data_IF_374952478526
#
_entry.id   IF_374952478526
#
_cell.length_a   1.000
_cell.length_b   1.000
_cell.length_c   1.000
_cell.angle_alpha   90.00
_cell.angle_beta   90.00
_cell.angle_gamma   90.00
#
_symmetry.space_group_name_H-M   'P 1'
#
loop_
_entity.id
_entity.type
_entity.pdbx_description
1 polymer ?
#
# COMPACT_ATOMS: atom_id res chain seq x y z
N UNK A 1 2.25 7.97 -17.85
CA UNK A 1 2.95 7.16 -16.59
C UNK A 1 2.97 5.70 -16.99
N UNK A 2 3.94 4.94 -16.93
CA UNK A 2 4.26 3.64 -17.33
C UNK A 2 4.69 3.16 -16.02
N UNK A 3 4.45 1.66 -15.72
CA UNK A 3 4.70 1.29 -14.40
C UNK A 3 5.16 -0.46 -14.93
N UNK A 4 5.58 -0.87 -14.86
CA UNK A 4 6.45 -2.60 -15.18
C UNK A 4 6.16 -3.28 -14.25
N UNK A 5 5.79 -4.65 -14.32
CA UNK A 5 4.48 -5.55 -13.53
C UNK A 5 6.17 -5.92 -12.68
N UNK A 6 5.36 -5.89 -11.18
CA UNK A 6 6.56 -6.22 -10.05
C UNK A 6 7.47 -4.87 -9.42
N UNK A 7 7.28 -4.01 -9.98
CA UNK A 7 7.91 -2.70 -9.91
C UNK A 7 7.27 -2.04 -8.97
N UNK A 8 8.63 -1.65 -7.63
CA UNK A 8 7.80 -0.42 -6.73
C UNK A 8 8.27 0.81 -7.45
N UNK A 9 6.89 2.20 -7.50
CA UNK A 9 7.34 3.45 -7.81
C UNK A 9 6.69 4.14 -6.39
N UNK A 10 7.40 4.91 -6.69
CA UNK A 10 7.25 6.56 -5.41
C UNK A 10 6.85 7.28 -5.79
N UNK A 11 5.46 7.71 -5.25
CA UNK A 11 4.82 8.92 -5.31
C UNK A 11 5.46 10.19 -4.61
N UNK A 12 6.18 11.17 -4.92
CA UNK A 12 6.27 12.08 -3.92
C UNK A 12 5.93 13.90 -4.19
N UNK A 13 5.85 14.39 -3.53
CA UNK A 13 5.86 15.77 -3.67
C UNK A 13 5.00 16.28 -2.52
N UNK A 14 4.60 17.65 -2.66
CA UNK A 14 4.00 18.44 -1.58
C UNK A 14 2.81 17.91 -1.36
N UNK A 15 2.14 18.42 0.22
CA UNK A 15 0.93 18.25 0.46
C UNK A 15 -0.12 18.86 -0.25
N UNK A 16 -1.15 18.57 -0.78
CA UNK A 16 -1.90 18.50 -1.76
C UNK A 16 -1.68 18.76 -3.11
N UNK A 17 -0.68 18.35 -3.77
CA UNK A 17 -0.11 18.44 -5.08
C UNK A 17 -0.49 17.19 -6.02
N UNK A 18 -1.79 16.12 -5.43
CA UNK A 18 -2.71 15.66 -6.45
C UNK A 18 -2.00 13.53 -5.83
N UNK A 19 -1.14 13.35 -5.17
CA UNK A 19 -0.71 11.73 -4.92
C UNK A 19 -1.89 10.97 -4.28
N UNK A 20 -2.69 11.22 -3.95
CA UNK A 20 -3.73 10.59 -3.01
C UNK A 20 -5.35 10.34 -4.13
N UNK A 21 -5.29 11.85 -5.37
CA UNK A 21 -6.03 11.82 -5.87
C UNK A 21 -5.61 10.68 -7.26
N UNK A 22 -4.38 10.94 -7.23
CA UNK A 22 -3.42 9.77 -8.22
C UNK A 22 -4.07 8.21 -7.70
N UNK A 23 -3.79 7.99 -6.30
CA UNK A 23 -3.80 7.06 -5.98
C UNK A 23 -5.49 6.49 -6.15
N UNK A 24 -6.27 6.95 -6.41
CA UNK A 24 -7.88 6.89 -6.13
C UNK A 24 -8.15 6.71 -7.54
N UNK A 25 -7.58 7.52 -8.72
CA UNK A 25 -7.62 7.23 -9.63
C UNK A 25 -7.76 5.64 -10.77
N UNK A 26 -5.80 5.40 -10.22
CA UNK A 26 -5.54 4.22 -10.77
C UNK A 26 -6.58 2.53 -9.22
N UNK A 27 -6.48 3.17 -8.53
CA UNK A 27 -7.46 2.15 -7.49
C UNK A 27 -9.29 2.09 -8.33
N UNK A 28 -9.34 2.62 -8.95
CA UNK A 28 -10.49 2.80 -10.06
C UNK A 28 -11.70 3.47 -8.87
N UNK A 29 -11.27 4.11 -8.18
CA UNK A 29 -12.33 4.93 -7.30
C UNK A 29 -12.76 6.03 -7.56
N UNK A 30 -11.85 6.80 -8.85
CA UNK A 30 -12.27 7.75 -9.90
C UNK A 30 -12.57 7.79 -10.62
N UNK A 31 -12.76 8.18 -11.99
CA UNK A 31 -13.26 8.12 -13.60
C UNK A 31 -11.79 9.39 -13.99
N UNK A 32 -10.86 9.20 -14.88
CA UNK A 32 -10.50 10.59 -15.43
C UNK A 32 -11.23 11.29 -16.50
N UNK A 33 -10.96 12.42 -16.17
CA UNK A 33 -11.49 13.50 -16.90
C UNK A 33 -11.55 13.50 -18.43
N UNK A 34 -9.87 12.81 -18.34
CA UNK A 34 -9.50 13.08 -20.16
C UNK A 34 -7.88 12.06 -19.74
N UNK A 35 -8.03 11.07 -20.71
CA UNK A 35 -6.78 10.14 -21.10
C UNK A 35 -7.64 8.52 -20.23
N UNK A 36 -6.86 7.77 -20.20
CA UNK A 36 -7.27 6.54 -19.71
C UNK A 36 -6.00 5.88 -18.80
N UNK A 37 -6.91 4.77 -17.70
CA UNK A 37 -5.79 4.22 -17.24
C UNK A 37 -5.75 2.37 -17.60
N UNK A 38 -4.82 2.57 -18.05
CA UNK A 38 -4.16 0.91 -18.46
C UNK A 38 -3.96 -0.10 -17.70
N UNK A 39 -4.36 -1.25 -17.33
CA UNK A 39 -4.07 -2.32 -16.76
C UNK A 39 -3.83 -3.38 -17.89
N UNK A 40 -2.17 -4.05 -18.26
CA UNK A 40 -1.68 -4.89 -19.44
C UNK A 40 -2.40 -4.30 -20.77
N UNK A 41 -2.21 -3.60 -21.20
CA UNK A 41 -2.92 -2.52 -22.59
C UNK A 41 -4.75 -2.57 -22.42
N UNK A 42 -4.68 -2.77 -21.12
CA UNK A 42 -6.80 -3.18 -21.23
C UNK A 42 -7.22 -1.65 -20.08
N UNK A 43 -8.28 -1.36 -20.91
CA UNK A 43 -8.42 0.03 -20.36
C UNK A 43 -9.14 -0.53 -19.09
N UNK A 44 -8.95 0.15 -17.86
CA UNK A 44 -9.61 -0.17 -16.47
C UNK A 44 -11.09 -0.42 -16.64
N UNK A 45 -11.68 1.00 -17.16
CA UNK A 45 -13.40 0.47 -17.63
C UNK A 45 -13.38 -0.74 -17.84
N UNK A 46 -12.76 -1.47 -18.75
CA UNK A 46 -13.48 -2.63 -19.91
C UNK A 46 -13.30 -3.74 -19.58
N UNK A 47 -12.60 -3.90 -17.84
CA UNK A 47 -11.81 -4.84 -16.95
C UNK A 47 -13.28 -5.29 -16.33
N UNK A 48 -13.32 -6.31 -16.08
CA UNK A 48 -14.34 -6.85 -15.02
C UNK A 48 -14.38 -6.51 -13.57
N UNK A 49 -15.23 -5.94 -13.24
CA UNK A 49 -15.30 -5.64 -11.73
C UNK A 49 -14.42 -6.69 -10.58
N UNK A 50 -15.31 -7.57 -11.18
CA UNK A 50 -14.68 -8.89 -9.99
C UNK A 50 -13.25 -9.11 -10.23
N UNK A 51 -12.46 -9.32 -11.43
CA UNK A 51 -11.44 -9.34 -11.66
C UNK A 51 -10.23 -8.28 -11.16
N UNK A 52 -11.10 -6.78 -11.43
CA UNK A 52 -10.32 -5.99 -11.08
C UNK A 52 -10.14 -5.65 -9.18
N UNK A 53 -11.12 -5.33 -9.00
CA UNK A 53 -11.07 -5.88 -7.45
C UNK A 53 -10.85 -6.91 -6.65
N UNK A 54 -10.06 -7.87 -7.03
CA UNK A 54 -9.32 -9.22 -6.78
C UNK A 54 -8.26 -8.59 -7.01
N UNK A 55 -7.43 -7.94 -8.49
CA UNK A 55 -6.31 -8.01 -8.42
C UNK A 55 -5.72 -6.86 -8.48
N UNK A 56 -6.37 -5.22 -7.43
CA UNK A 56 -5.86 -4.03 -7.38
C UNK A 56 -6.06 -3.83 -6.00
N UNK A 57 -5.74 -3.55 -4.74
CA UNK A 57 -5.94 -3.72 -3.53
C UNK A 57 -5.30 -1.82 -2.87
N UNK A 58 -5.93 -1.61 -2.48
CA UNK A 58 -5.33 0.15 -1.69
C UNK A 58 -5.64 -0.40 0.33
N UNK A 59 -4.28 -0.29 0.57
CA UNK A 59 -4.18 0.08 1.79
C UNK A 59 -4.31 1.68 1.95
N UNK A 60 -5.36 2.13 2.52
CA UNK A 60 -5.59 3.50 3.06
C UNK A 60 -5.05 4.05 4.50
N UNK A 61 -5.37 5.12 4.84
CA UNK A 61 -4.36 5.64 5.82
C UNK A 61 -6.07 5.29 6.89
N UNK A 62 -7.13 5.39 6.33
CA UNK A 62 -8.81 5.84 6.65
C UNK A 62 -8.33 4.21 7.36
N UNK A 63 -8.14 3.38 8.34
CA UNK A 63 -8.15 2.34 9.09
C UNK A 63 -9.87 1.69 9.52
N UNK A 64 -10.12 0.96 8.85
CA UNK A 64 -12.02 0.16 9.51
C UNK A 64 -11.60 -0.89 10.07
N UNK A 65 -12.06 -1.33 11.19
CA UNK A 65 -11.82 -2.86 11.63
C UNK A 65 -12.98 -3.12 12.46
N UNK A 66 -13.66 -4.47 12.23
CA UNK A 66 -14.87 -5.05 12.62
C UNK A 66 -14.72 -5.97 13.97
N UNK A 67 -16.14 -5.36 14.98
CA UNK A 67 -15.86 -5.76 15.86
C UNK A 67 -16.08 -7.80 15.97
N UNK A 68 -15.01 -8.38 15.41
CA UNK A 68 -14.76 -9.76 14.75
C UNK A 68 -14.05 -10.40 15.31
N UNK A 69 -13.60 -11.59 14.93
CA UNK A 69 -12.20 -12.11 15.45
C UNK A 69 -11.30 -11.72 14.10
N UNK A 70 -9.47 -11.97 14.79
CA UNK A 70 -8.61 -11.49 13.64
C UNK A 70 -8.58 -11.80 12.51
N UNK A 71 -9.01 -13.27 12.70
CA UNK A 71 -9.06 -13.87 11.03
C UNK A 71 -9.48 -13.36 9.98
N UNK A 72 -11.18 -12.94 10.54
CA UNK A 72 -12.55 -12.38 9.89
C UNK A 72 -11.80 -11.11 9.67
N UNK A 73 -11.03 -10.35 10.15
CA UNK A 73 -10.58 -9.04 9.58
C UNK A 73 -9.91 -9.06 8.76
N UNK A 74 -8.85 -9.97 8.45
CA UNK A 74 -7.96 -10.28 7.86
C UNK A 74 -8.67 -10.80 6.22
N UNK A 75 -9.68 -11.88 6.40
CA UNK A 75 -10.36 -12.01 5.06
C UNK A 75 -11.23 -11.61 4.70
N UNK A 76 -11.89 -10.76 5.49
CA UNK A 76 -13.10 -10.26 5.39
C UNK A 76 -14.20 -10.90 4.98
N UNK A 77 -14.49 -12.05 6.12
CA UNK A 77 -15.38 -12.99 5.22
C UNK A 77 -15.36 -14.01 4.11
N UNK A 78 -14.20 -13.68 2.93
CA UNK A 78 -14.30 -14.54 2.34
C UNK A 78 -13.58 -15.72 2.73
N UNK A 79 -14.59 -16.74 2.29
CA UNK A 79 -13.83 -18.04 2.47
C UNK A 79 -13.29 -18.81 1.82
N UNK A 80 -13.12 -17.92 0.90
CA UNK A 80 -11.75 -18.58 -0.47
C UNK A 80 -10.85 -18.52 0.32
N UNK A 81 -10.39 -17.94 1.09
CA UNK A 81 -8.84 -17.32 2.19
C UNK A 81 -8.79 -18.36 3.10
N UNK A 82 -7.61 -19.48 2.72
CA UNK A 82 -7.78 -19.97 3.83
C UNK A 82 -6.72 -19.64 5.03
N UNK A 83 -6.82 -20.28 5.71
CA UNK A 83 -6.45 -19.78 7.18
C UNK A 83 -4.87 -19.90 7.30
N UNK A 84 -3.95 -20.98 6.60
CA UNK A 84 -2.71 -20.51 6.12
C UNK A 84 -2.07 -19.32 5.38
N UNK A 85 -2.87 -18.85 4.25
CA UNK A 85 -3.02 -17.68 3.96
C UNK A 85 -3.00 -16.15 4.53
N UNK A 86 -4.01 -16.45 5.64
CA UNK A 86 -3.72 -15.65 6.85
C UNK A 86 -2.84 -15.52 7.27
N UNK A 87 -2.41 -16.51 8.07
CA UNK A 87 -1.17 -16.24 8.70
C UNK A 87 0.08 -16.02 7.59
N UNK A 88 0.66 -16.22 6.68
CA UNK A 88 1.14 -15.73 5.83
C UNK A 88 0.80 -14.17 5.77
N UNK A 89 -0.45 -13.81 5.11
CA UNK A 89 0.17 -12.26 5.55
C UNK A 89 -0.22 -12.05 6.66
N UNK A 90 -0.41 -12.30 7.76
CA UNK A 90 -0.19 -11.86 8.96
C UNK A 90 1.42 -11.59 9.40
N UNK A 91 2.16 -12.69 8.87
CA UNK A 91 3.71 -12.70 8.88
C UNK A 91 4.53 -11.38 7.96
N UNK A 92 4.16 -11.46 6.69
CA UNK A 92 4.35 -10.32 5.76
C UNK A 92 4.43 -8.99 6.21
N UNK A 93 2.94 -8.81 6.73
CA UNK A 93 2.78 -7.63 7.42
C UNK A 93 2.95 -7.39 8.84
N UNK A 94 4.29 -8.23 9.66
CA UNK A 94 4.66 -8.37 10.89
C UNK A 94 3.70 -8.62 11.90
N UNK A 95 2.47 -9.22 11.68
CA UNK A 95 1.49 -8.77 12.95
C UNK A 95 1.47 -10.22 13.39
N UNK A 96 1.68 -11.38 13.13
CA UNK A 96 1.86 -12.61 13.37
C UNK A 96 2.06 -12.88 15.21
N UNK A 97 3.27 -12.23 15.56
CA UNK A 97 3.53 -12.10 16.90
C UNK A 97 2.75 -11.89 18.07
N UNK A 98 2.53 -10.57 17.30
CA UNK A 98 1.11 -9.80 18.37
C UNK A 98 -0.37 -10.18 18.46
N UNK A 99 -0.39 -11.03 16.91
CA UNK A 99 -1.37 -11.86 16.89
C UNK A 99 -1.55 -13.36 18.06
N UNK A 100 -0.86 -13.96 18.07
CA UNK A 100 -0.14 -14.61 18.91
C UNK A 100 -0.06 -14.49 20.75
N UNK A 101 0.16 -13.70 20.94
CA UNK A 101 0.39 -12.65 21.81
C UNK A 101 -1.23 -12.88 22.29
N UNK A 102 -2.17 -12.77 21.75
CA UNK A 102 -3.88 -12.28 22.18
C UNK A 102 -4.03 -13.67 22.99
N UNK A 103 -4.91 -13.58 24.00
CA UNK A 103 -5.71 -14.91 24.45
C UNK A 103 -6.24 -15.66 22.81
N UNK A 104 -6.53 -16.96 22.51
CA UNK A 104 -7.44 -17.22 21.42
C UNK A 104 -6.41 -16.74 19.91
N UNK A 105 -5.40 -16.16 20.13
CA UNK A 105 -4.50 -16.05 19.12
C UNK A 105 -5.59 -15.21 18.00
N UNK A 106 -5.69 -16.07 16.65
CA UNK A 106 -6.63 -15.38 15.14
C UNK A 106 -7.88 -15.70 15.94
N UNK A 107 -8.47 -16.27 16.66
CA UNK A 107 -9.41 -16.25 17.00
C UNK A 107 -9.62 -15.26 17.91
N UNK A 108 -9.43 -14.97 18.31
CA UNK A 108 -8.93 -13.67 19.50
C UNK A 108 -10.62 -12.45 18.58
N UNK A 109 -11.31 -11.65 19.70
CA UNK A 109 -11.80 -10.76 19.08
C UNK A 109 -11.28 -9.56 19.22
N UNK A 110 -11.59 -8.56 18.27
CA UNK A 110 -10.97 -6.92 18.00
C UNK A 110 -12.41 -6.59 18.46
N UNK A 111 -12.05 -5.86 19.28
CA UNK A 111 -13.67 -4.15 19.67
C UNK A 111 -13.69 -3.36 18.43
N UNK A 112 -14.69 -3.14 18.10
CA UNK A 112 -15.03 -1.60 17.43
C UNK A 112 -14.21 -0.76 16.63
N UNK A 113 -13.75 -0.67 15.83
CA UNK A 113 -12.78 0.24 15.25
C UNK A 113 -11.06 0.08 15.74
N UNK A 114 -11.26 -1.64 16.40
CA UNK A 114 -9.79 -1.70 16.79
C UNK A 114 -9.33 -1.10 17.84
N UNK A 115 -10.63 -0.60 18.84
CA UNK A 115 -9.34 0.42 19.81
C UNK A 115 -8.71 -0.26 21.36
N UNK A 116 -8.62 -2.02 20.89
CA UNK A 116 -7.81 -2.51 22.02
C UNK A 116 -6.47 -2.61 21.30
N UNK A 117 -6.19 -2.00 20.00
CA UNK A 117 -5.04 -2.45 19.16
C UNK A 117 -4.26 -0.83 18.95
N UNK A 118 -2.98 -0.90 18.98
CA UNK A 118 -2.03 0.42 18.86
C UNK A 118 -2.42 0.49 17.16
N UNK A 119 -1.99 1.94 17.24
CA UNK A 119 -1.87 2.91 15.90
C UNK A 119 -1.26 1.76 14.86
N UNK A 120 0.15 1.63 14.95
CA UNK A 120 0.62 0.72 14.26
C UNK A 120 0.63 -1.20 14.15
N UNK A 121 -0.45 -1.35 15.12
CA UNK A 121 -1.47 -2.96 14.74
C UNK A 121 -2.08 -2.22 14.27
N UNK A 122 -2.98 -1.79 14.02
CA UNK A 122 -3.98 -1.39 12.67
C UNK A 122 -3.86 -1.23 12.08
N UNK A 123 -2.84 -0.70 11.75
CA UNK A 123 -2.32 -0.60 10.01
C UNK A 123 -1.06 -1.70 9.69
N UNK A 124 -0.52 -2.47 10.55
CA UNK A 124 -0.21 -3.72 9.93
C UNK A 124 -1.25 -5.18 9.86
N UNK A 125 -2.62 -5.07 10.57
CA UNK A 125 -4.05 -5.61 10.60
C UNK A 125 -4.49 -5.42 9.18
N UNK A 126 -4.43 -3.86 8.52
CA UNK A 126 -5.04 -3.59 7.54
C UNK A 126 -4.52 -4.00 6.02
N UNK A 127 -2.45 -4.17 6.54
CA UNK A 127 -1.85 -4.60 5.57
C UNK A 127 -1.69 -6.25 5.43
N UNK A 128 -2.11 -6.47 5.92
CA UNK A 128 -2.16 -8.40 6.03
C UNK A 128 -3.45 -8.94 5.58
N UNK A 129 -4.80 -7.53 5.61
CA UNK A 129 -5.74 -8.20 4.58
C UNK A 129 -5.92 -7.73 3.38
N UNK A 130 -5.27 -6.70 2.74
CA UNK A 130 -4.60 -6.46 1.47
C UNK A 130 -3.76 -7.75 1.09
N UNK A 131 -2.97 -8.11 1.66
CA UNK A 131 -1.94 -9.32 1.41
C UNK A 131 -2.50 -10.75 1.34
N UNK A 132 -3.58 -10.60 2.39
CA UNK A 132 -5.09 -11.77 2.41
C UNK A 132 -5.03 -12.09 0.65
N UNK A 133 -5.53 -11.26 0.18
CA UNK A 133 -6.11 -11.24 -1.28
C UNK A 133 -5.55 -11.56 -2.23
N UNK A 134 -3.98 -11.80 -2.27
CA UNK A 134 -2.97 -11.76 -3.29
C UNK A 134 -3.24 -11.07 -4.49
N UNK A 135 -3.08 -9.61 -4.39
CA UNK A 135 -3.49 -8.87 -5.42
C UNK A 135 -2.48 -8.77 -6.47
N UNK A 136 -2.44 -8.46 -7.32
CA UNK A 136 -1.17 -8.25 -8.96
C UNK A 136 -0.52 -6.51 -8.64
N UNK A 137 -1.69 -5.60 -7.92
CA UNK A 137 -1.14 -4.28 -7.19
C UNK A 137 -1.64 -3.65 -6.29
N UNK A 138 -0.78 -3.38 -5.19
CA UNK A 138 -1.08 -2.75 -4.53
C UNK A 138 -0.35 -1.36 -4.59
N UNK A 139 -1.66 -0.58 -4.08
CA UNK A 139 -1.44 0.95 -3.35
C UNK A 139 -1.07 1.17 -2.18
N UNK A 140 -0.28 1.65 -1.70
CA UNK A 140 0.08 2.09 0.02
C UNK A 140 0.34 3.43 -0.15
N UNK A 141 -0.91 4.52 0.27
CA UNK A 141 -0.94 5.59 0.09
C UNK A 141 -0.99 5.98 2.16
N UNK A 142 0.45 6.39 2.58
CA UNK A 142 0.72 6.34 3.27
C UNK A 142 0.14 5.68 4.72
N UNK A 143 0.50 4.56 3.94
CA UNK A 143 0.14 2.99 4.60
C UNK A 143 0.87 2.56 6.07
N UNK A 144 1.87 3.04 5.76
CA UNK A 144 3.23 2.93 7.16
C UNK A 144 3.25 3.40 7.88
N UNK A 145 2.52 4.60 8.11
CA UNK A 145 3.06 6.07 8.94
C UNK A 145 2.79 6.11 10.08
N UNK A 146 2.06 4.98 10.93
CA UNK A 146 2.23 4.84 12.36
C UNK A 146 3.25 3.33 12.94
N UNK A 147 4.00 2.98 12.14
CA UNK A 147 5.37 1.85 12.35
C UNK A 147 6.69 2.69 12.46
N UNK A 148 7.49 2.30 13.52
CA UNK A 148 8.55 2.47 13.24
C UNK A 148 9.82 2.03 12.06
N UNK A 149 10.59 2.60 11.81
CA UNK A 149 11.42 2.41 10.95
C UNK A 149 12.17 0.55 10.49
N UNK A 150 12.17 0.29 11.54
CA UNK A 150 12.40 -1.15 10.99
C UNK A 150 11.57 -2.02 10.88
N UNK A 151 10.08 -1.99 11.37
CA UNK A 151 8.58 -2.73 10.93
C UNK A 151 8.60 -2.78 9.58
N UNK A 152 8.41 -0.91 9.39
CA UNK A 152 8.07 -0.73 8.02
C UNK A 152 9.21 -1.17 7.04
N UNK A 153 10.31 -1.05 7.12
CA UNK A 153 11.28 -1.52 6.10
C UNK A 153 10.71 -3.28 5.94
N UNK A 154 10.74 -3.83 6.95
CA UNK A 154 10.35 -5.43 7.23
C UNK A 154 8.89 -5.54 6.34
N UNK A 155 7.90 -4.80 6.38
CA UNK A 155 6.83 -4.95 5.70
C UNK A 155 6.85 -4.80 4.27
N UNK A 156 7.44 -3.26 4.25
CA UNK A 156 7.80 -3.05 2.42
C UNK A 156 8.85 -4.06 1.64
N UNK A 157 9.62 -4.88 2.14
CA UNK A 157 9.91 -5.58 1.57
C UNK A 157 9.66 -6.83 1.62
N UNK A 158 8.89 -7.65 2.63
CA UNK A 158 8.31 -8.33 2.28
C UNK A 158 6.86 -8.66 1.23
N UNK A 159 6.50 -7.12 1.36
CA UNK A 159 5.40 -7.10 -0.39
C UNK A 159 6.57 -7.07 -1.28
N UNK A 160 7.29 -6.73 -1.64
CA UNK A 160 8.15 -7.09 -2.62
C UNK A 160 8.20 -7.98 -2.76
N UNK A 161 8.87 -9.19 -2.15
CA UNK A 161 9.73 -10.54 -2.04
C UNK A 161 8.26 -10.65 -2.71
N UNK A 162 7.04 -10.58 -2.50
CA UNK A 162 5.99 -11.28 -3.20
C UNK A 162 5.63 -11.24 -5.07
N UNK A 163 6.80 -10.21 -5.24
CA UNK A 163 6.74 -9.57 -7.01
C UNK A 163 5.51 -9.04 -7.22
N UNK A 164 4.84 -8.48 -6.58
CA UNK A 164 3.60 -7.55 -6.72
C UNK A 164 3.97 -6.22 -6.98
N UNK A 165 3.35 -5.50 -8.15
CA UNK A 165 3.32 -3.73 -8.61
C UNK A 165 3.05 -3.25 -7.40
N UNK A 166 3.60 -2.46 -6.68
CA UNK A 166 3.67 -1.50 -5.79
C UNK A 166 3.62 -0.07 -5.98
N UNK A 167 2.59 0.62 -5.75
CA UNK A 167 2.11 2.23 -6.13
C UNK A 167 2.69 2.78 -4.59
N UNK A 168 3.88 3.45 -4.24
CA UNK A 168 3.89 3.86 -2.78
C UNK A 168 3.75 5.74 -2.73
N UNK A 169 3.17 6.30 -2.15
CA UNK A 169 2.72 7.23 -1.24
C UNK A 169 3.52 7.64 -0.20
N UNK A 170 4.99 8.17 -0.03
CA UNK A 170 5.56 7.98 1.24
C UNK A 170 6.21 9.64 1.27
N UNK A 171 6.40 9.82 2.68
CA UNK A 171 7.05 11.10 2.93
C UNK A 171 8.56 10.75 3.28
N UNK A 172 8.91 9.46 3.79
CA UNK A 172 9.82 8.83 4.41
C UNK A 172 10.76 8.33 3.55
N UNK A 173 11.73 9.04 3.58
CA UNK A 173 12.85 8.44 2.68
C UNK A 173 13.65 7.05 2.45
N UNK A 174 13.17 6.60 3.81
CA UNK A 174 13.93 5.29 4.10
C UNK A 174 12.84 4.23 2.85
N UNK A 175 11.70 4.17 2.89
CA UNK A 175 11.01 3.63 1.61
C UNK A 175 11.23 4.12 0.14
N UNK A 176 11.41 5.52 -0.17
CA UNK A 176 11.16 5.96 -1.38
C UNK A 176 12.25 6.03 -1.70
N UNK A 177 13.83 6.02 -1.40
CA UNK A 177 14.94 5.50 -1.63
C UNK A 177 15.58 4.11 -2.78
N UNK A 178 14.26 2.91 -2.15
CA UNK A 178 14.64 2.18 -2.48
C UNK A 178 13.96 1.64 -3.67
N UNK A 179 12.72 2.46 -4.59
CA UNK A 179 11.91 2.36 -5.25
C UNK A 179 12.86 2.18 -6.92
N UNK A 180 12.36 1.17 -7.06
CA UNK A 180 12.88 1.08 -8.97
C UNK A 180 12.57 2.29 -9.49
N UNK A 181 11.52 2.92 -9.16
CA UNK A 181 11.17 4.39 -9.76
C UNK A 181 10.37 5.49 -9.01
N UNK A 182 11.07 6.87 -8.63
CA UNK A 182 10.27 7.81 -8.38
C UNK A 182 9.73 8.86 -9.70
N UNK A 183 8.26 9.28 -9.09
CA UNK A 183 7.78 10.30 -9.51
C UNK A 183 7.41 11.19 -8.75
N UNK A 184 7.94 12.67 -9.40
CA UNK A 184 7.72 13.85 -8.44
C UNK A 184 6.65 14.43 -8.84
N UNK A 185 5.08 14.64 -8.20
CA UNK A 185 4.13 15.46 -8.84
C UNK A 185 3.93 16.84 -7.56
N UNK A 186 3.80 17.95 -8.87
CA UNK A 186 3.80 19.68 -8.72
C UNK A 186 2.55 20.02 -9.15
N UNK A 187 1.72 20.52 -8.68
CA UNK A 187 0.38 21.12 -9.03
C UNK A 187 -0.34 20.27 -10.10
N UNK A 188 -0.51 18.86 -9.65
CA UNK A 188 -1.41 17.42 -10.53
C UNK A 188 -0.34 17.29 -11.45
N UNK A 189 0.85 17.44 -11.87
CA UNK A 189 1.61 16.99 -13.42
C UNK A 189 2.74 16.49 -12.40
N UNK A 190 3.53 15.16 -13.02
CA UNK A 190 4.64 14.47 -12.91
C UNK A 190 5.80 15.62 -13.51
N UNK A 191 6.47 16.51 -12.47
CA UNK A 191 7.27 17.34 -12.83
C UNK A 191 8.95 16.69 -13.15
N UNK A 192 9.23 15.49 -12.19
CA UNK A 192 10.47 14.45 -12.30
C UNK A 192 9.95 13.62 -12.15
N UNK A 193 11.05 12.62 -12.92
CA UNK A 193 10.90 10.68 -13.07
C UNK A 193 12.31 10.36 -12.79
N UNK A 194 12.67 9.33 -12.37
CA UNK A 194 13.91 9.10 -11.93
C UNK A 194 14.13 7.65 -10.95
N UNK A 195 15.29 7.75 -10.92
CA UNK A 195 15.69 6.87 -9.10
C UNK A 195 16.27 7.93 -8.30
N UNK A 196 15.92 7.42 -7.36
CA UNK A 196 16.93 8.28 -6.07
C UNK A 196 18.00 8.90 -6.44
N UNK A 197 19.27 8.41 -6.92
CA UNK A 197 20.77 8.74 -7.22
C UNK A 197 20.49 10.16 -8.17
N UNK A 198 19.86 9.35 -9.46
CA UNK A 198 19.29 10.44 -10.47
C UNK A 198 18.81 11.76 -10.07
N UNK A 199 17.80 11.35 -9.57
CA UNK A 199 16.76 12.88 -8.71
C UNK A 199 18.02 13.79 -8.05
N UNK A 200 18.21 12.95 -7.03
CA UNK A 200 19.31 13.75 -6.04
C UNK A 200 20.40 14.10 -6.69
N UNK A 201 20.89 13.93 -7.45
CA UNK A 201 22.07 14.35 -8.30
C UNK A 201 21.64 15.28 -9.41
N UNK A 202 20.89 15.56 -9.58
CA UNK A 202 20.20 16.46 -10.61
C UNK A 202 19.79 17.74 -9.65
N UNK A 203 19.69 17.91 -8.20
CA UNK A 203 19.14 19.03 -7.31
C UNK A 203 17.81 19.40 -7.65
N UNK A 204 16.82 18.91 -8.53
CA UNK A 204 15.75 19.41 -8.15
C UNK A 204 14.53 19.59 -7.82
N UNK A 205 13.46 19.79 -7.22
CA UNK A 205 12.26 19.39 -6.38
C UNK A 205 12.50 18.50 -5.60
N UNK A 206 13.01 17.07 -6.90
CA UNK A 206 13.02 16.06 -5.24
C UNK A 206 14.06 16.13 -4.44
N UNK A 207 15.41 16.54 -4.41
CA UNK A 207 16.05 17.18 -3.71
C UNK A 207 16.08 17.99 -2.73
N UNK A 208 15.18 18.91 -2.91
CA UNK A 208 14.50 20.13 -1.68
C UNK A 208 13.93 19.39 -0.91
N UNK A 209 13.13 18.61 -1.58
CA UNK A 209 12.33 18.05 -0.71
C UNK A 209 13.03 16.62 0.78
N UNK A 210 13.57 16.21 -0.01
CA UNK A 210 14.31 14.99 0.74
C UNK A 210 15.57 15.72 1.83
N UNK A 211 15.88 17.36 1.02
CA UNK A 211 16.68 17.80 2.06
C UNK A 211 16.24 18.37 3.08
N UNK A 212 14.46 18.22 3.27
CA UNK A 212 14.34 19.04 4.57
C UNK A 212 13.17 18.18 5.34
N UNK A 213 14.00 16.92 4.95
CA UNK A 213 12.99 15.98 6.02
C UNK A 213 13.90 15.57 7.19
#
# INVERSE_FOLDING_TARGET
MVVEPGASVALVGASGCGKSTLSKLIAGLYQPWEGEILFDDTPAADIDRSVFTSSVAVVDQDIILFEDTVANNIRMWDESIEGFEVIMAANDAQIHADIMARPGGYASKVSEGGRDLSGGQRQRLEIARVLATDPHVIIMDEATSALDAKTENEVVQAVRDRGVTCIIVSHRLSIIRDCDEIIVLDGGRAVERGTHDELYAAGGLYAELVSND
#
